data_IF_672139665375
#
_entry.id   IF_672139665375
#
_cell.length_a   1.000
_cell.length_b   1.000
_cell.length_c   1.000
_cell.angle_alpha   90.00
_cell.angle_beta   90.00
_cell.angle_gamma   90.00
#
_symmetry.space_group_name_H-M   'P 1'
#
loop_
_entity.id
_entity.type
_entity.pdbx_description
1 polymer ?
#
# COMPACT_ATOMS: atom_id res chain seq x y z
N UNK A 1 -13.92 44.01 46.79
CA UNK A 1 -13.44 42.52 45.50
C UNK A 1 -12.31 41.32 46.34
N UNK A 2 -11.79 41.40 47.10
CA UNK A 2 -11.00 40.19 47.37
C UNK A 2 -11.82 39.49 48.12
N UNK A 3 -12.74 39.87 49.02
CA UNK A 3 -13.99 38.77 49.92
C UNK A 3 -14.83 38.02 48.81
N UNK A 4 -15.24 38.39 47.47
CA UNK A 4 -16.26 37.75 46.70
C UNK A 4 -15.27 36.35 45.85
N UNK A 5 -14.16 36.93 46.08
CA UNK A 5 -13.30 35.98 45.46
C UNK A 5 -12.60 34.87 46.64
N UNK A 6 -12.46 35.20 47.87
CA UNK A 6 -12.26 33.97 48.59
C UNK A 6 -13.74 33.45 49.31
N UNK A 7 -15.06 34.00 49.11
CA UNK A 7 -16.23 33.37 48.82
C UNK A 7 -16.02 32.47 48.04
N UNK A 8 -16.04 32.79 46.64
CA UNK A 8 -16.42 31.56 45.31
C UNK A 8 -15.65 30.72 45.31
N UNK A 9 -13.85 30.84 46.02
CA UNK A 9 -13.19 29.72 45.90
C UNK A 9 -13.56 28.98 47.26
N UNK A 10 -13.97 29.51 48.37
CA UNK A 10 -14.81 28.51 49.28
C UNK A 10 -16.08 27.39 48.85
N UNK A 11 -17.37 28.05 48.12
CA UNK A 11 -18.07 27.57 46.96
C UNK A 11 -17.69 26.31 46.55
N UNK A 12 -16.80 26.61 45.56
CA UNK A 12 -15.91 26.05 44.29
C UNK A 12 -15.32 24.72 45.28
N UNK A 13 -14.71 24.85 46.45
CA UNK A 13 -14.37 23.98 47.41
C UNK A 13 -15.42 23.02 47.53
N UNK A 14 -16.81 23.45 48.45
CA UNK A 14 -17.90 22.50 48.29
C UNK A 14 -17.95 21.73 47.95
N UNK A 15 -18.53 22.58 46.78
CA UNK A 15 -19.01 21.63 45.45
C UNK A 15 -17.93 20.56 45.10
N UNK A 16 -16.93 20.76 45.04
CA UNK A 16 -15.94 19.60 44.64
C UNK A 16 -16.07 18.62 46.11
N UNK A 17 -16.03 19.06 47.08
CA UNK A 17 -16.21 17.60 47.72
C UNK A 17 -17.95 16.89 48.13
N UNK A 18 -18.23 18.09 47.65
CA UNK A 18 -19.81 17.50 46.85
C UNK A 18 -20.02 16.35 45.92
N UNK A 19 -19.32 16.34 44.63
CA UNK A 19 -18.98 15.74 43.65
C UNK A 19 -18.00 14.72 44.00
N UNK A 20 -17.21 15.17 44.52
CA UNK A 20 -16.59 14.04 45.12
C UNK A 20 -17.14 12.81 46.23
N UNK A 21 -18.26 12.91 46.62
CA UNK A 21 -18.74 11.87 46.97
C UNK A 21 -19.97 11.07 46.28
N UNK A 22 -20.48 11.78 45.24
CA UNK A 22 -21.42 11.40 43.79
C UNK A 22 -19.98 10.55 42.71
N UNK A 23 -18.82 9.95 43.08
CA UNK A 23 -18.10 9.29 42.01
C UNK A 23 -18.57 9.95 40.49
N UNK A 24 -18.33 10.93 40.29
CA UNK A 24 -18.28 11.80 38.93
C UNK A 24 -16.91 11.92 38.49
N UNK A 25 -16.55 11.09 37.43
CA UNK A 25 -15.47 11.18 36.50
C UNK A 25 -15.00 12.41 36.54
N UNK A 26 -15.59 13.73 35.91
CA UNK A 26 -15.24 14.99 35.21
C UNK A 26 -14.88 15.92 36.64
N UNK A 27 -14.79 15.71 37.66
CA UNK A 27 -14.66 16.59 39.17
C UNK A 27 -13.61 17.60 38.96
N UNK A 28 -12.55 16.65 38.18
CA UNK A 28 -11.14 17.92 38.32
C UNK A 28 -11.48 19.12 37.19
N UNK A 29 -12.02 18.66 36.05
CA UNK A 29 -12.05 19.54 34.56
C UNK A 29 -12.91 20.83 35.71
N UNK A 30 -14.37 20.12 35.97
CA UNK A 30 -15.31 21.10 36.77
C UNK A 30 -14.90 22.03 37.88
N UNK A 31 -13.50 21.51 38.78
CA UNK A 31 -13.54 22.33 39.60
C UNK A 31 -12.78 23.94 38.93
N UNK A 32 -11.93 23.52 38.06
CA UNK A 32 -10.85 23.91 37.40
C UNK A 32 -11.67 24.99 36.28
N UNK A 33 -12.99 25.09 36.17
CA UNK A 33 -13.86 25.82 35.22
C UNK A 33 -14.07 27.48 35.85
N UNK A 34 -14.69 26.19 37.50
CA UNK A 34 -15.93 27.21 38.46
C UNK A 34 -14.30 28.05 39.55
N UNK A 35 -13.28 27.52 39.39
CA UNK A 35 -12.08 28.67 39.78
C UNK A 35 -11.70 29.69 39.03
N UNK A 36 -12.20 29.12 37.69
CA UNK A 36 -11.04 30.24 36.64
C UNK A 36 -12.40 31.40 36.15
N UNK A 37 -13.54 31.20 36.65
CA UNK A 37 -15.01 31.69 36.21
C UNK A 37 -16.08 31.89 37.77
N UNK A 38 -15.74 32.98 38.27
CA UNK A 38 -16.53 32.99 39.71
C UNK A 38 -18.32 32.98 39.23
N UNK A 39 -18.78 32.43 40.40
CA UNK A 39 -20.56 32.80 39.79
C UNK A 39 -20.79 32.74 38.60
N UNK A 40 -19.87 32.86 37.03
CA UNK A 40 -21.21 32.16 35.59
C UNK A 40 -20.35 30.85 36.08
N UNK A 41 -19.49 30.21 36.06
CA UNK A 41 -19.18 29.07 36.28
C UNK A 41 -19.82 27.79 37.44
N UNK A 42 -20.06 28.06 38.35
CA UNK A 42 -20.81 27.82 39.07
C UNK A 42 -22.90 27.86 39.15
N UNK A 43 -23.05 28.75 38.47
CA UNK A 43 -24.26 28.89 37.60
C UNK A 43 -24.58 27.90 36.52
N UNK A 44 -23.64 27.82 35.36
CA UNK A 44 -23.80 27.40 34.10
C UNK A 44 -24.08 25.67 34.64
N UNK A 45 -22.69 25.28 35.78
CA UNK A 45 -23.10 23.81 35.63
C UNK A 45 -24.27 23.32 36.43
N UNK A 46 -24.59 24.31 37.86
CA UNK A 46 -25.65 23.62 38.56
C UNK A 46 -26.97 23.92 37.18
N UNK A 47 -27.41 24.57 36.25
CA UNK A 47 -28.44 24.43 35.06
C UNK A 47 -27.72 23.00 34.65
N UNK A 48 -26.54 23.05 34.11
CA UNK A 48 -26.38 21.86 33.48
C UNK A 48 -26.82 20.32 33.75
N UNK A 49 -26.36 20.52 35.21
CA UNK A 49 -26.75 19.68 36.14
C UNK A 49 -28.25 19.54 36.24
N UNK A 50 -29.26 20.22 36.28
CA UNK A 50 -30.77 20.43 36.57
C UNK A 50 -31.41 19.83 34.57
N UNK A 51 -30.86 20.33 34.18
CA UNK A 51 -31.03 19.91 32.61
C UNK A 51 -31.14 18.31 32.85
N UNK A 52 -29.60 17.97 33.17
CA UNK A 52 -29.36 16.30 32.37
C UNK A 52 -30.99 15.60 33.68
N UNK A 53 -30.93 16.14 34.76
CA UNK A 53 -32.12 15.55 35.21
C UNK A 53 -33.63 15.75 35.11
N UNK A 54 -33.92 16.78 34.29
CA UNK A 54 -35.30 17.34 33.70
C UNK A 54 -35.27 16.55 32.20
N UNK A 55 -34.27 16.68 31.58
CA UNK A 55 -33.86 16.12 30.30
C UNK A 55 -33.13 14.76 30.55
N UNK A 56 -33.92 13.60 30.76
CA UNK A 56 -32.82 12.20 31.02
C UNK A 56 -31.91 11.77 29.40
N UNK A 57 -30.78 12.33 28.87
CA UNK A 57 -30.31 12.07 27.88
C UNK A 57 -29.77 10.41 27.97
N UNK A 58 -30.58 9.52 26.71
CA UNK A 58 -30.94 8.36 26.89
C UNK A 58 -29.52 8.06 26.67
N UNK A 59 -28.73 7.10 27.51
CA UNK A 59 -27.44 7.12 27.10
C UNK A 59 -27.18 6.26 26.15
N UNK A 60 -28.03 5.27 25.77
CA UNK A 60 -27.98 4.60 24.44
C UNK A 60 -27.80 5.17 22.94
N UNK A 61 -28.00 6.49 23.27
CA UNK A 61 -28.20 7.31 21.83
C UNK A 61 -26.64 7.28 21.62
N UNK A 62 -25.60 8.07 22.77
CA UNK A 62 -24.41 8.26 22.71
C UNK A 62 -23.65 6.78 21.73
N UNK A 63 -23.88 5.70 22.63
CA UNK A 63 -23.14 4.25 22.23
C UNK A 63 -23.63 4.04 20.63
N UNK A 64 -24.94 4.23 20.24
CA UNK A 64 -25.29 3.92 18.92
C UNK A 64 -24.61 5.21 18.20
N UNK A 65 -24.46 6.31 18.89
CA UNK A 65 -23.70 6.88 17.42
C UNK A 65 -22.21 6.96 17.33
N UNK A 66 -21.49 6.59 18.64
CA UNK A 66 -20.11 6.08 18.04
C UNK A 66 -19.74 4.54 17.31
N UNK A 67 -20.93 3.64 17.57
CA UNK A 67 -21.25 2.41 16.96
C UNK A 67 -21.07 2.72 15.75
N UNK A 68 -22.25 3.79 14.89
CA UNK A 68 -22.27 3.80 13.85
C UNK A 68 -21.48 4.78 12.87
N UNK A 69 -20.62 5.75 13.96
CA UNK A 69 -19.99 6.17 13.15
C UNK A 69 -18.58 4.62 12.95
N UNK A 70 -18.06 4.14 13.80
CA UNK A 70 -16.92 3.26 14.14
C UNK A 70 -17.26 1.79 12.98
N UNK A 71 -18.60 1.63 12.87
CA UNK A 71 -19.44 0.59 11.85
C UNK A 71 -19.47 1.38 10.39
N UNK A 72 -19.45 2.69 10.26
CA UNK A 72 -19.48 3.40 9.19
C UNK A 72 -17.93 3.22 8.54
N UNK A 73 -16.65 3.43 9.77
CA UNK A 73 -15.56 3.18 9.16
C UNK A 73 -15.18 1.91 9.03
N UNK A 74 -15.64 0.87 9.59
CA UNK A 74 -15.22 -0.22 9.46
C UNK A 74 -16.07 -0.94 7.98
N UNK A 75 -17.50 -0.28 7.61
CA UNK A 75 -18.16 -0.62 6.85
C UNK A 75 -17.57 -0.34 5.51
N UNK A 76 -16.70 1.26 5.08
CA UNK A 76 -16.22 1.43 4.60
C UNK A 76 -15.16 0.85 3.91
N UNK A 77 -14.56 0.34 5.42
CA UNK A 77 -12.74 -0.52 5.10
C UNK A 77 -13.39 -2.04 4.75
N UNK A 78 -14.54 -3.04 5.15
CA UNK A 78 -14.69 -3.61 4.92
C UNK A 78 -14.95 -3.99 3.51
N UNK A 79 -16.60 -2.85 2.81
CA UNK A 79 -16.58 -2.65 1.72
C UNK A 79 -15.62 -2.60 0.63
N UNK A 80 -15.04 -1.32 0.51
CA UNK A 80 -13.27 -1.46 0.28
C UNK A 80 -12.72 -2.78 -0.25
N UNK A 81 -12.72 -3.54 1.08
CA UNK A 81 -11.97 -4.86 1.54
C UNK A 81 -12.68 -6.22 0.68
N UNK A 82 -13.81 -5.73 0.58
CA UNK A 82 -14.99 -6.72 -0.26
C UNK A 82 -15.35 -6.53 -1.79
N UNK A 83 -15.04 -5.13 -2.38
CA UNK A 83 -14.74 -4.80 -3.28
C UNK A 83 -13.31 -5.21 -4.35
N UNK A 84 -12.43 -5.59 -2.83
CA UNK A 84 -11.43 -6.11 -3.44
C UNK A 84 -11.33 -7.14 -3.47
N UNK A 85 -12.08 -7.76 -2.49
CA UNK A 85 -12.27 -9.61 -2.80
C UNK A 85 -13.08 -10.41 -4.22
N UNK A 86 -14.17 -8.92 -4.09
CA UNK A 86 -14.97 -9.82 -5.77
C UNK A 86 -14.25 -9.48 -7.23
N UNK A 87 -13.33 -8.50 -6.95
CA UNK A 87 -12.54 -7.87 -7.97
C UNK A 87 -11.11 -8.76 -8.29
N UNK A 88 -10.86 -9.50 -6.86
CA UNK A 88 -9.36 -10.51 -7.33
C UNK A 88 -10.26 -11.84 -7.91
N UNK A 89 -11.33 -12.42 -8.76
CA UNK A 89 -12.08 -13.36 -9.11
C UNK A 89 -11.89 -12.56 -10.92
N UNK A 90 -11.75 -11.44 -11.31
CA UNK A 90 -11.25 -11.22 -12.56
C UNK A 90 -10.07 -11.35 -12.82
N UNK A 91 -10.09 -11.69 -13.87
CA UNK A 91 -8.50 -12.49 -14.67
C UNK A 91 -8.39 -10.74 -15.07
N UNK A 92 -6.71 -10.48 -14.66
CA UNK A 92 -6.31 -9.06 -14.70
C UNK A 92 -6.33 -8.96 -16.55
N UNK A 93 -6.22 -10.18 -17.78
CA UNK A 93 -6.29 -9.35 -19.08
C UNK A 93 -8.31 -9.31 -19.32
N UNK A 94 -8.91 -9.52 -18.23
CA UNK A 94 -10.13 -9.42 -18.49
C UNK A 94 -10.62 -8.10 -17.82
N UNK A 95 -9.92 -7.54 -16.92
CA UNK A 95 -10.30 -6.15 -16.28
C UNK A 95 -9.36 -5.20 -16.88
N UNK A 96 -8.53 -5.09 -18.48
CA UNK A 96 -8.57 -4.43 -18.89
C UNK A 96 -9.66 -3.83 -20.05
N UNK A 97 -10.36 -4.98 -20.81
CA UNK A 97 -11.49 -4.93 -21.29
C UNK A 97 -12.98 -4.20 -21.04
N UNK A 98 -13.01 -4.15 -19.44
CA UNK A 98 -13.78 -3.69 -18.73
C UNK A 98 -13.42 -2.18 -18.45
N UNK A 99 -14.55 -1.28 -18.70
CA UNK A 99 -14.31 -0.13 -19.02
C UNK A 99 -14.26 1.14 -17.59
N UNK A 100 -13.56 0.10 -16.66
CA UNK A 100 -14.30 0.65 -15.24
C UNK A 100 -12.66 1.02 -15.06
N UNK A 101 -12.03 2.41 -14.90
CA UNK A 101 -10.99 3.07 -14.21
C UNK A 101 -10.58 2.42 -13.29
N UNK A 102 -11.20 2.56 -12.20
CA UNK A 102 -10.73 1.98 -10.69
C UNK A 102 -10.62 1.00 -10.91
N UNK A 103 -10.54 -0.13 -11.46
CA UNK A 103 -10.11 -1.34 -11.72
C UNK A 103 -9.17 -1.62 -12.74
N UNK A 104 -8.97 -0.62 -13.50
CA UNK A 104 -7.21 -0.89 -13.91
C UNK A 104 -6.66 -0.42 -13.36
N UNK A 105 -7.35 0.90 -12.75
CA UNK A 105 -5.46 1.59 -11.96
C UNK A 105 -5.61 0.64 -10.45
N UNK A 106 -5.99 0.19 -9.60
CA UNK A 106 -6.15 -0.89 -8.26
C UNK A 106 -4.97 -2.02 -8.97
N UNK A 107 -5.13 -2.97 -9.86
CA UNK A 107 -5.26 -3.50 -10.73
C UNK A 107 -3.31 -3.67 -11.00
N UNK A 108 -3.05 -2.26 -11.58
CA UNK A 108 -2.05 -1.90 -11.56
C UNK A 108 -1.05 -1.49 -10.71
N UNK A 109 -1.64 -0.95 -9.28
CA UNK A 109 -1.13 -0.65 -8.18
C UNK A 109 -0.52 -1.96 -7.73
N UNK A 110 -1.29 -3.04 -7.77
CA UNK A 110 -0.84 -4.39 -7.32
C UNK A 110 -0.06 -5.16 -8.09
N UNK A 111 0.18 -4.96 -9.40
CA UNK A 111 1.13 -5.12 -10.36
C UNK A 111 2.12 -4.75 -9.95
N UNK A 112 2.31 -3.14 -9.47
CA UNK A 112 3.64 -2.93 -8.94
C UNK A 112 3.92 -3.18 -7.77
N UNK A 113 3.23 -4.07 -6.53
CA UNK A 113 3.63 -4.88 -5.36
C UNK A 113 4.59 -6.07 -5.88
N UNK A 114 3.76 -6.63 -6.94
CA UNK A 114 4.47 -7.94 -7.20
C UNK A 114 5.37 -8.35 -8.15
N UNK A 115 5.56 -9.11 -9.00
CA UNK A 115 6.05 -10.06 -9.95
C UNK A 115 5.86 -9.42 -11.29
N UNK A 116 5.89 -7.44 -11.38
CA UNK A 116 5.21 -7.31 -12.61
C UNK A 116 5.87 -7.56 -14.00
N UNK A 117 7.25 -8.63 -13.84
CA UNK A 117 7.41 -9.60 -15.38
C UNK A 117 6.88 -10.62 -15.61
N UNK A 118 5.58 -11.55 -14.66
CA UNK A 118 4.83 -12.41 -14.80
C UNK A 118 3.73 -11.72 -15.71
N UNK A 119 3.16 -10.08 -15.29
CA UNK A 119 1.84 -9.53 -16.15
C UNK A 119 2.74 -8.36 -17.13
N UNK A 120 3.90 -8.56 -17.66
CA UNK A 120 4.39 -7.78 -18.86
C UNK A 120 3.54 -7.47 -20.14
N UNK A 121 3.12 -8.87 -20.20
CA UNK A 121 2.04 -8.86 -21.59
C UNK A 121 0.81 -8.02 -21.06
N UNK A 122 0.22 -7.74 -20.01
CA UNK A 122 -0.59 -7.06 -20.18
C UNK A 122 -0.12 -5.31 -19.72
N UNK A 123 1.00 -5.67 -18.85
CA UNK A 123 1.11 -4.19 -18.87
C UNK A 123 1.62 -3.20 -20.23
N UNK A 124 2.10 -3.79 -21.30
CA UNK A 124 2.24 -3.85 -22.48
C UNK A 124 0.89 -3.09 -23.33
N UNK A 125 -0.09 -3.83 -23.18
CA UNK A 125 -1.64 -3.72 -23.73
C UNK A 125 -1.84 -2.43 -23.25
N UNK A 126 -1.97 -2.29 -21.82
CA UNK A 126 -2.34 -0.81 -20.92
C UNK A 126 -1.37 0.17 -21.39
N UNK A 127 -0.11 0.95 -22.23
CA UNK A 127 0.37 1.57 -22.53
C UNK A 127 -0.11 2.47 -23.40
N UNK A 128 -1.34 1.49 -23.86
CA UNK A 128 -2.21 2.55 -25.00
C UNK A 128 -3.73 2.64 -24.89
N UNK A 129 -4.04 2.45 -22.89
CA UNK A 129 -5.36 2.65 -22.71
C UNK A 129 -5.75 3.86 -22.91
N UNK A 130 -7.08 4.15 -22.85
CA UNK A 130 -7.47 5.61 -22.91
C UNK A 130 -7.22 6.21 -21.84
N UNK A 131 -7.42 6.09 -20.90
CA UNK A 131 -7.24 6.43 -19.42
C UNK A 131 -5.86 7.00 -19.30
N UNK A 132 -5.18 8.02 -19.28
CA UNK A 132 -4.38 8.75 -18.88
C UNK A 132 -2.96 8.05 -17.86
N UNK A 133 -3.95 7.81 -16.75
CA UNK A 133 -3.40 7.48 -15.40
C UNK A 133 -2.71 6.03 -15.70
N UNK A 134 -3.74 4.75 -15.72
CA UNK A 134 -3.87 3.88 -16.23
C UNK A 134 -2.53 3.57 -16.78
N UNK A 135 -2.39 3.98 -18.30
CA UNK A 135 -0.99 4.10 -18.89
C UNK A 135 -0.22 4.75 -18.71
N UNK A 136 0.14 5.85 -17.26
CA UNK A 136 0.79 6.43 -16.89
C UNK A 136 1.28 5.03 -15.79
N UNK A 137 0.81 4.35 -15.45
CA UNK A 137 0.79 3.70 -14.34
C UNK A 137 1.64 2.32 -15.14
N UNK A 138 1.15 1.85 -16.13
CA UNK A 138 1.67 0.84 -17.31
C UNK A 138 3.22 1.04 -17.28
N UNK A 139 3.66 2.32 -17.97
CA UNK A 139 4.55 2.82 -18.33
C UNK A 139 5.82 3.07 -17.34
N UNK A 140 5.06 2.77 -15.92
CA UNK A 140 6.30 3.24 -15.20
C UNK A 140 6.51 1.72 -14.65
N UNK A 141 5.88 0.85 -14.36
CA UNK A 141 5.99 -0.57 -14.75
C UNK A 141 6.25 -1.05 -15.70
N UNK A 142 6.42 -1.19 -16.73
CA UNK A 142 7.26 -1.58 -17.77
C UNK A 142 8.58 -1.34 -17.62
N UNK A 143 8.83 0.24 -17.15
CA UNK A 143 10.35 0.68 -17.19
C UNK A 143 10.69 -0.03 -16.20
N UNK A 144 10.30 -0.27 -14.70
CA UNK A 144 10.73 -0.99 -13.50
C UNK A 144 11.13 -2.22 -13.99
N UNK A 145 9.98 -3.03 -14.94
CA UNK A 145 10.75 -4.67 -15.56
C UNK A 145 11.81 -4.18 -16.10
N UNK A 146 12.10 -2.96 -16.87
CA UNK A 146 13.17 -3.15 -18.13
C UNK A 146 14.55 -2.79 -17.39
N UNK A 147 14.35 -1.95 -15.91
CA UNK A 147 15.88 -1.87 -15.24
C UNK A 147 15.59 -2.88 -14.70
N UNK A 148 14.99 -3.60 -13.74
CA UNK A 148 15.60 -4.86 -13.02
C UNK A 148 16.44 -6.08 -14.13
N UNK A 149 16.17 -6.22 -15.01
CA UNK A 149 16.81 -7.29 -16.01
C UNK A 149 17.83 -6.27 -16.48
N UNK A 150 17.53 -5.60 -16.60
CA UNK A 150 18.80 -4.69 -16.99
C UNK A 150 20.03 -4.46 -16.03
N UNK A 151 19.68 -4.69 -15.18
CA UNK A 151 21.06 -4.68 -13.78
C UNK A 151 21.31 -6.09 -13.43
N UNK A 152 20.18 -7.46 -13.62
CA UNK A 152 20.60 -8.65 -13.38
C UNK A 152 21.42 -8.81 -14.30
N UNK A 153 21.43 -8.73 -16.01
CA UNK A 153 22.06 -8.89 -16.88
C UNK A 153 24.00 -8.18 -16.60
N UNK A 154 23.67 -7.02 -16.39
CA UNK A 154 25.41 -6.16 -15.80
C UNK A 154 25.65 -6.82 -15.05
N UNK A 155 24.67 -7.21 -13.42
CA UNK A 155 25.46 -7.91 -12.47
C UNK A 155 26.18 -9.31 -12.77
N UNK A 156 24.83 -10.25 -13.59
CA UNK A 156 25.56 -11.60 -14.04
C UNK A 156 27.04 -11.40 -15.19
N UNK A 157 26.68 -10.63 -15.87
CA UNK A 157 27.73 -10.27 -17.09
C UNK A 157 29.49 -9.96 -16.35
N UNK A 158 29.07 -8.90 -14.98
CA UNK A 158 30.63 -8.55 -14.36
C UNK A 158 30.77 -9.80 -13.95
N UNK A 159 30.21 -10.73 -12.98
CA UNK A 159 30.50 -11.99 -12.61
C UNK A 159 31.12 -12.76 -13.73
N UNK A 160 30.62 -13.27 -14.62
CA UNK A 160 30.68 -14.02 -15.63
C UNK A 160 32.14 -13.47 -16.00
N UNK A 161 32.36 -12.09 -16.02
CA UNK A 161 33.76 -11.81 -17.18
C UNK A 161 35.01 -12.00 -15.50
N UNK A 162 34.50 -12.10 -14.52
CA UNK A 162 35.70 -11.56 -13.15
C UNK A 162 35.52 -13.38 -12.75
N UNK A 163 34.76 -14.44 -12.93
CA UNK A 163 35.01 -15.68 -12.73
C UNK A 163 35.80 -16.15 -13.89
N UNK A 164 36.47 -15.83 -14.97
CA UNK A 164 36.95 -16.37 -16.18
C UNK A 164 35.75 -17.04 -16.72
N UNK A 165 34.98 -17.31 -16.69
CA UNK A 165 33.63 -17.84 -17.26
C UNK A 165 34.03 -19.78 -17.29
N UNK A 166 34.19 -19.56 -15.66
CA UNK A 166 35.04 -21.29 -15.20
C UNK A 166 33.41 -21.49 -14.26
N UNK A 167 32.62 -20.85 -13.41
CA UNK A 167 31.39 -20.95 -13.27
C UNK A 167 30.17 -21.67 -13.56
N UNK A 168 29.70 -22.89 -13.89
CA UNK A 168 28.79 -22.99 -14.62
C UNK A 168 27.64 -22.40 -14.17
N UNK A 169 27.59 -22.39 -12.85
CA UNK A 169 26.14 -21.77 -11.83
C UNK A 169 25.83 -20.05 -12.35
N UNK A 170 26.62 -19.74 -12.50
CA UNK A 170 26.96 -18.37 -12.96
C UNK A 170 26.78 -18.17 -14.58
N UNK A 171 27.52 -18.87 -15.53
CA UNK A 171 27.12 -19.17 -16.49
C UNK A 171 25.48 -19.33 -16.96
N UNK A 172 24.77 -20.39 -16.60
CA UNK A 172 23.79 -20.66 -16.55
C UNK A 172 22.66 -19.42 -15.83
N UNK A 173 23.17 -19.02 -14.82
CA UNK A 173 22.27 -18.13 -14.31
C UNK A 173 22.17 -16.91 -15.13
N UNK A 174 23.55 -16.38 -15.72
CA UNK A 174 23.54 -15.00 -16.84
C UNK A 174 23.08 -15.58 -18.23
N UNK A 175 22.95 -16.91 -18.87
CA UNK A 175 22.53 -17.20 -19.57
C UNK A 175 21.03 -17.22 -19.94
N UNK A 176 20.05 -17.58 -18.36
CA UNK A 176 18.74 -17.19 -18.30
C UNK A 176 18.50 -15.85 -18.25
N UNK A 177 19.25 -15.08 -17.94
CA UNK A 177 18.79 -13.59 -17.17
C UNK A 177 18.92 -12.92 -19.08
N UNK A 178 20.37 -12.95 -19.75
CA UNK A 178 19.83 -12.87 -21.24
C UNK A 178 18.56 -13.36 -21.77
N UNK A 179 18.62 -15.09 -22.30
CA UNK A 179 17.06 -15.41 -22.67
C UNK A 179 15.67 -14.42 -22.03
N UNK A 180 15.57 -14.10 -20.95
CA UNK A 180 14.58 -13.63 -19.97
C UNK A 180 14.54 -12.23 -20.87
N UNK A 181 15.19 -11.68 -21.14
CA UNK A 181 15.55 -9.95 -21.74
C UNK A 181 15.23 -10.15 -22.98
N UNK A 182 15.35 -10.89 -23.62
CA UNK A 182 15.73 -10.77 -24.77
C UNK A 182 13.92 -12.05 -25.09
N UNK A 183 13.18 -12.41 -24.56
CA UNK A 183 11.85 -13.16 -24.64
C UNK A 183 11.40 -11.83 -24.37
N UNK A 184 11.52 -11.09 -23.02
CA UNK A 184 10.14 -9.80 -22.20
C UNK A 184 9.89 -8.90 -23.85
N UNK A 185 10.00 -8.99 -24.72
CA UNK A 185 9.86 -8.09 -26.16
C UNK A 185 9.75 -6.69 -25.94
N UNK A 186 10.84 -6.36 -24.58
CA UNK A 186 10.75 -5.00 -24.42
C UNK A 186 11.99 -4.23 -25.33
N UNK A 187 12.98 -4.95 -25.88
CA UNK A 187 14.05 -4.96 -26.76
C UNK A 187 13.80 -4.10 -28.29
N UNK A 188 14.40 -3.13 -28.48
CA UNK A 188 14.38 -2.81 -30.33
C UNK A 188 15.50 -3.82 -30.90
N UNK A 189 15.11 -3.67 -32.33
CA UNK A 189 15.83 -4.60 -33.44
C UNK A 189 16.69 -4.80 -33.10
N UNK A 190 17.88 -3.78 -32.52
CA UNK A 190 18.93 -3.64 -32.58
C UNK A 190 19.30 -4.23 -31.52
N UNK A 191 19.12 -3.82 -30.29
CA UNK A 191 19.19 -4.18 -28.82
C UNK A 191 18.83 -5.63 -28.97
N UNK A 192 17.69 -6.26 -29.41
CA UNK A 192 17.47 -7.87 -29.59
C UNK A 192 18.56 -8.68 -30.34
N UNK A 193 19.48 -8.31 -31.30
CA UNK A 193 20.20 -8.73 -32.10
C UNK A 193 22.06 -8.37 -30.79
N UNK A 194 21.94 -7.47 -30.38
CA UNK A 194 23.00 -7.03 -29.70
C UNK A 194 22.78 -8.52 -28.80
N UNK A 195 21.74 -8.35 -27.61
CA UNK A 195 21.69 -9.23 -26.66
C UNK A 195 21.26 -10.49 -27.10
N UNK A 196 20.85 -11.46 -28.18
CA UNK A 196 20.72 -12.73 -28.15
C UNK A 196 22.37 -13.42 -29.30
N UNK A 197 23.44 -12.52 -29.70
CA UNK A 197 24.29 -12.56 -29.54
C UNK A 197 25.32 -12.64 -28.42
N UNK A 198 24.88 -12.27 -27.57
CA UNK A 198 25.80 -12.71 -26.65
C UNK A 198 24.92 -13.15 -25.73
N UNK A 199 24.06 -13.94 -25.83
CA UNK A 199 23.38 -15.34 -25.59
C UNK A 199 23.95 -16.18 -26.10
N UNK A 200 23.92 -16.26 -27.45
CA UNK A 200 24.56 -17.98 -28.23
C UNK A 200 26.09 -17.69 -27.61
N UNK A 201 26.82 -16.51 -27.04
CA UNK A 201 28.23 -16.74 -27.07
C UNK A 201 28.39 -17.47 -25.46
N UNK A 202 27.75 -17.21 -24.47
CA UNK A 202 27.49 -17.65 -23.34
C UNK A 202 27.12 -19.16 -23.34
N UNK A 203 26.16 -19.65 -24.14
CA UNK A 203 25.46 -20.79 -24.63
C UNK A 203 26.67 -21.90 -25.16
N UNK A 204 27.48 -21.40 -26.25
CA UNK A 204 28.75 -22.16 -26.97
C UNK A 204 29.74 -22.00 -25.29
N UNK A 205 30.23 -21.11 -24.76
CA UNK A 205 31.02 -21.31 -23.62
C UNK A 205 30.64 -22.39 -22.90
N UNK A 206 29.09 -22.50 -22.38
CA UNK A 206 28.25 -23.68 -21.35
C UNK A 206 28.71 -25.13 -22.34
N UNK A 207 28.38 -25.07 -23.60
CA UNK A 207 28.57 -26.34 -24.02
C UNK A 207 29.86 -26.70 -24.15
N UNK A 208 31.02 -26.03 -24.36
CA UNK A 208 32.42 -26.52 -24.48
C UNK A 208 32.69 -26.75 -23.14
N UNK A 209 32.26 -26.40 -21.91
CA UNK A 209 32.23 -26.99 -20.70
C UNK A 209 31.99 -27.82 -20.30
N UNK A 210 31.22 -29.10 -21.00
CA UNK A 210 31.21 -30.08 -20.89
C UNK A 210 29.99 -30.64 -19.90
N UNK A 211 29.18 -29.66 -19.06
CA UNK A 211 28.35 -29.77 -18.50
C UNK A 211 26.98 -28.69 -18.86
N UNK A 212 26.81 -29.26 -20.26
CA UNK A 212 25.70 -28.41 -20.73
C UNK A 212 24.28 -29.95 -20.68
N UNK A 213 23.58 -29.39 -19.98
CA UNK A 213 22.17 -30.08 -20.22
C UNK A 213 21.58 -30.12 -21.82
N UNK A 214 21.05 -30.97 -21.86
CA UNK A 214 20.52 -31.48 -23.39
C UNK A 214 19.62 -30.41 -24.25
N UNK A 215 18.65 -29.86 -22.96
CA UNK A 215 18.24 -28.51 -23.89
C UNK A 215 18.74 -27.46 -24.13
N UNK A 216 20.32 -27.15 -24.06
CA UNK A 216 21.05 -26.37 -24.70
C UNK A 216 21.43 -26.57 -26.14
N UNK A 217 21.49 -27.48 -26.13
CA UNK A 217 22.01 -27.95 -27.66
C UNK A 217 20.37 -28.08 -28.29
N UNK A 218 19.23 -28.03 -28.27
CA UNK A 218 18.05 -27.70 -28.88
C UNK A 218 18.01 -26.24 -28.97
N UNK A 219 18.42 -25.02 -27.89
CA UNK A 219 18.35 -23.83 -28.11
C UNK A 219 19.23 -23.32 -29.01
N UNK A 220 20.21 -23.95 -29.43
CA UNK A 220 21.20 -23.02 -30.63
C UNK A 220 20.99 -24.05 -31.76
N UNK A 221 20.05 -24.61 -32.23
CA UNK A 221 19.43 -25.89 -33.12
C UNK A 221 17.92 -24.86 -33.87
N UNK A 222 17.90 -24.10 -32.95
CA UNK A 222 16.61 -23.57 -33.25
C UNK A 222 16.52 -21.84 -33.75
N UNK A 223 17.55 -21.35 -33.19
CA UNK A 223 18.15 -19.67 -33.35
C UNK A 223 19.13 -19.29 -34.62
#
# INVERSE_FOLDING_TARGET
MLNLFMINLFISFILFFYYKKIKRKDRLIRFMIMALMPIVGAILFILLDMSLVWFPVDKNKESIFKEEKESSYISLVLRKSEIGKWKSIIPIEDALVLNDEEIKRNIMIDTLKGDAYKYLGFLKKALGDEDTETSHYAATAVMEVKRKLTLDIHRLGSKYDLENHKDPIINEAYAMALKKYTESGLLDKRAYTKYMRIYLKVLENIIDTKNAKEIYYEEKMIV
#
